data_IF_210105682742
#
_entry.id   IF_210105682742
#
_cell.length_a   1.000
_cell.length_b   1.000
_cell.length_c   1.000
_cell.angle_alpha   90.00
_cell.angle_beta   90.00
_cell.angle_gamma   90.00
#
_symmetry.space_group_name_H-M   'P 1'
#
loop_
_entity.id
_entity.type
_entity.pdbx_description
1 polymer ?
#
# COMPACT_ATOMS: atom_id res chain seq x y z
N UNK A 1 -39.89 -26.51 -24.59
CA UNK A 1 -38.74 -25.32 -24.64
C UNK A 1 -38.63 -25.06 -23.20
N UNK A 2 -37.58 -26.03 -22.83
CA UNK A 2 -36.89 -25.50 -21.29
C UNK A 2 -36.78 -24.29 -21.56
N UNK A 3 -37.22 -23.31 -20.60
CA UNK A 3 -36.48 -21.69 -20.63
C UNK A 3 -35.08 -22.12 -20.28
N UNK A 4 -33.98 -21.50 -20.98
CA UNK A 4 -32.83 -21.33 -20.29
C UNK A 4 -32.72 -20.56 -18.81
N UNK A 5 -32.47 -21.41 -18.29
CA UNK A 5 -32.10 -20.58 -16.75
C UNK A 5 -32.09 -18.70 -17.24
N UNK A 6 -32.44 -17.92 -16.85
CA UNK A 6 -32.24 -16.55 -16.41
C UNK A 6 -31.11 -16.08 -15.77
N UNK A 7 -30.64 -17.38 -14.89
CA UNK A 7 -29.57 -16.94 -13.98
C UNK A 7 -28.46 -17.42 -14.72
N UNK A 8 -27.72 -15.98 -14.73
CA UNK A 8 -25.80 -16.25 -15.58
C UNK A 8 -25.33 -17.27 -14.25
N UNK A 9 -24.73 -18.09 -14.90
CA UNK A 9 -23.23 -19.09 -14.37
C UNK A 9 -22.88 -17.88 -13.48
N UNK A 10 -22.69 -18.79 -12.17
CA UNK A 10 -22.24 -18.01 -11.09
C UNK A 10 -20.66 -17.81 -11.23
N UNK A 11 -20.30 -18.90 -11.15
CA UNK A 11 -18.99 -19.19 -11.33
C UNK A 11 -18.35 -18.37 -12.46
N UNK A 12 -19.14 -18.38 -14.12
CA UNK A 12 -18.02 -17.41 -14.68
C UNK A 12 -18.40 -15.99 -14.48
N UNK A 13 -19.67 -15.39 -13.85
CA UNK A 13 -19.96 -14.03 -13.64
C UNK A 13 -18.74 -13.44 -12.56
N UNK A 14 -18.11 -14.43 -11.44
CA UNK A 14 -17.91 -13.99 -10.52
C UNK A 14 -16.30 -14.26 -11.06
N UNK A 15 -16.03 -15.15 -11.82
CA UNK A 15 -14.47 -14.86 -12.60
C UNK A 15 -14.34 -13.33 -13.58
N UNK A 16 -15.69 -13.46 -13.94
CA UNK A 16 -15.53 -12.23 -14.71
C UNK A 16 -14.69 -10.62 -13.55
N UNK A 17 -15.57 -10.93 -13.03
CA UNK A 17 -15.69 -9.41 -11.75
C UNK A 17 -14.09 -9.73 -11.21
N UNK A 18 -13.22 -10.77 -10.72
CA UNK A 18 -12.03 -11.05 -10.09
C UNK A 18 -10.70 -10.31 -11.15
N UNK A 19 -11.25 -11.15 -12.66
CA UNK A 19 -9.96 -10.68 -13.46
C UNK A 19 -10.44 -9.21 -14.53
N UNK A 20 -11.36 -8.41 -13.81
CA UNK A 20 -11.17 -6.91 -14.05
C UNK A 20 -10.83 -6.39 -13.02
N UNK A 21 -10.75 -7.03 -11.87
CA UNK A 21 -9.62 -6.09 -10.56
C UNK A 21 -8.57 -6.52 -10.08
N UNK A 22 -7.88 -7.39 -11.52
CA UNK A 22 -6.67 -8.14 -10.70
C UNK A 22 -5.46 -7.56 -10.86
N UNK A 23 -4.97 -7.55 -10.10
CA UNK A 23 -2.86 -7.16 -10.04
C UNK A 23 -2.30 -8.03 -11.38
N UNK A 24 -2.51 -9.15 -11.66
CA UNK A 24 -2.38 -10.32 -12.60
C UNK A 24 -2.41 -10.33 -13.81
N UNK A 25 -3.84 -10.20 -14.19
CA UNK A 25 -4.55 -11.05 -15.45
C UNK A 25 -5.06 -9.64 -16.06
N UNK A 26 -4.94 -9.66 -17.11
CA UNK A 26 -5.60 -8.34 -17.79
C UNK A 26 -5.29 -6.75 -17.88
N UNK A 27 -4.23 -6.72 -17.18
CA UNK A 27 -3.66 -5.53 -16.57
C UNK A 27 -3.65 -4.04 -17.70
N UNK A 28 -3.04 -4.46 -19.01
CA UNK A 28 -3.63 -4.05 -19.40
C UNK A 28 -4.62 -2.94 -19.94
N UNK A 29 -6.02 -3.79 -19.81
CA UNK A 29 -7.01 -3.45 -20.40
C UNK A 29 -7.71 -3.79 -19.14
N UNK A 30 -7.89 -4.00 -18.08
CA UNK A 30 -9.17 -4.44 -16.89
C UNK A 30 -8.49 -3.00 -15.97
N UNK A 31 -9.26 -2.57 -15.12
CA UNK A 31 -9.69 -1.56 -14.24
C UNK A 31 -8.87 -1.11 -13.47
N UNK A 32 -7.82 -2.83 -12.72
CA UNK A 32 -6.82 -2.29 -11.77
C UNK A 32 -5.64 -1.64 -12.57
N UNK A 33 -5.14 -2.36 -13.34
CA UNK A 33 -4.10 -1.96 -14.09
C UNK A 33 -4.12 -0.20 -14.78
N UNK A 34 -5.43 0.73 -14.55
CA UNK A 34 -5.53 2.14 -14.59
C UNK A 34 -5.40 2.72 -13.50
N UNK A 35 -5.23 1.92 -12.37
CA UNK A 35 -5.21 2.52 -11.52
C UNK A 35 -3.60 3.33 -10.82
N UNK A 36 -2.58 3.31 -11.88
CA UNK A 36 -1.20 4.13 -11.92
C UNK A 36 -1.52 4.22 -13.93
N UNK A 37 -2.03 4.91 -14.26
CA UNK A 37 -1.80 5.21 -15.84
C UNK A 37 -0.51 6.00 -16.52
N UNK A 38 -0.25 6.56 -15.65
CA UNK A 38 1.43 7.33 -16.33
C UNK A 38 2.61 7.24 -14.75
N UNK A 39 3.80 7.08 -15.21
CA UNK A 39 4.77 6.90 -14.40
C UNK A 39 5.65 7.43 -14.73
N UNK A 40 6.88 8.03 -14.11
CA UNK A 40 8.17 8.65 -14.02
C UNK A 40 9.24 8.09 -13.01
N UNK A 41 10.64 7.80 -13.52
CA UNK A 41 11.47 7.22 -12.97
C UNK A 41 11.92 9.02 -11.97
N UNK A 42 12.65 8.14 -10.63
CA UNK A 42 13.34 9.31 -9.80
C UNK A 42 14.07 10.21 -10.49
N UNK A 43 14.00 11.53 -10.11
CA UNK A 43 14.94 12.56 -10.74
C UNK A 43 16.79 12.33 -10.30
N UNK A 44 16.86 11.85 -9.21
CA UNK A 44 18.15 11.19 -8.40
C UNK A 44 17.95 10.29 -7.09
N UNK A 45 18.49 9.22 -7.59
CA UNK A 45 18.43 8.30 -6.04
C UNK A 45 20.12 8.19 -5.71
N UNK A 46 20.12 8.29 -4.73
CA UNK A 46 21.55 8.00 -3.96
C UNK A 46 21.48 7.33 -3.02
N UNK A 47 22.79 6.42 -2.34
CA UNK A 47 22.44 5.45 -1.41
C UNK A 47 23.69 5.80 -0.61
N UNK A 48 23.53 5.85 0.96
CA UNK A 48 24.90 5.18 1.92
C UNK A 48 24.25 4.38 2.48
N UNK A 49 24.93 3.08 2.82
CA UNK A 49 24.94 1.90 3.27
C UNK A 49 25.79 1.81 4.82
N UNK A 50 25.69 1.56 5.58
CA UNK A 50 26.12 0.95 7.28
C UNK A 50 25.72 0.26 7.95
N UNK A 51 26.82 -0.92 8.22
CA UNK A 51 26.11 -1.83 9.35
C UNK A 51 25.48 -1.17 10.73
N UNK A 52 25.59 -0.22 10.60
CA UNK A 52 25.01 0.53 11.82
C UNK A 52 23.82 1.31 12.09
N UNK A 53 22.99 1.26 13.16
CA UNK A 53 21.62 1.95 13.27
C UNK A 53 21.98 3.42 13.47
N UNK A 54 22.21 4.06 12.85
CA UNK A 54 22.57 5.59 13.06
C UNK A 54 21.43 6.58 13.11
N UNK A 55 21.44 7.79 13.95
CA UNK A 55 20.74 8.48 13.77
C UNK A 55 20.63 9.23 12.49
N UNK A 56 19.16 9.93 12.52
CA UNK A 56 18.87 10.53 11.21
C UNK A 56 19.96 12.18 10.83
N UNK A 57 20.80 12.43 11.78
CA UNK A 57 21.49 13.58 11.69
C UNK A 57 22.52 12.99 10.81
N UNK A 58 23.37 11.82 11.41
CA UNK A 58 24.45 11.42 10.82
C UNK A 58 24.57 11.36 9.45
N UNK A 59 23.33 10.44 8.96
CA UNK A 59 22.71 9.92 7.90
C UNK A 59 22.78 10.67 6.86
N UNK A 60 22.05 11.95 7.31
CA UNK A 60 21.66 13.46 6.31
C UNK A 60 23.00 13.81 6.01
N UNK A 61 24.03 14.05 7.13
CA UNK A 61 25.41 14.65 6.64
C UNK A 61 26.91 13.91 6.24
N UNK A 62 26.36 12.77 6.34
CA UNK A 62 27.24 11.58 5.37
C UNK A 62 27.34 12.22 3.72
N UNK A 63 28.59 12.02 3.41
CA UNK A 63 29.31 12.27 2.46
C UNK A 63 29.89 11.22 1.55
N UNK A 64 29.35 10.15 1.88
CA UNK A 64 29.54 8.49 1.45
C UNK A 64 28.16 8.08 0.45
N UNK A 65 27.66 8.67 0.53
CA UNK A 65 26.30 8.49 -0.79
C UNK A 65 26.85 8.66 -2.43
N UNK A 66 26.31 7.68 -2.70
CA UNK A 66 26.58 7.02 -4.13
C UNK A 66 25.38 7.16 -4.33
N UNK A 67 25.37 6.97 -6.74
CA UNK A 67 24.56 6.63 -7.19
C UNK A 67 23.74 5.56 -7.25
N UNK A 68 22.77 5.17 -7.09
CA UNK A 68 22.57 3.72 -7.10
C UNK A 68 21.22 4.03 -8.77
N UNK A 69 20.06 2.43 -8.60
CA UNK A 69 18.71 2.15 -9.61
C UNK A 69 17.93 1.39 -9.18
N UNK A 70 17.07 1.32 -9.49
CA UNK A 70 16.38 -0.28 -9.19
C UNK A 70 17.02 -0.98 -9.78
N UNK A 71 16.97 -2.57 -9.58
CA UNK A 71 17.67 -3.82 -9.72
C UNK A 71 18.72 -3.64 -8.77
N UNK A 72 19.44 -2.52 -8.48
CA UNK A 72 20.58 -3.02 -7.04
C UNK A 72 19.89 -3.85 -6.10
N UNK A 73 21.23 -4.18 -5.58
CA UNK A 73 21.38 -4.95 -4.56
C UNK A 73 22.07 -4.79 -3.05
N UNK A 74 21.25 -4.61 -2.14
CA UNK A 74 21.70 -4.22 -0.83
C UNK A 74 21.55 -5.20 0.54
N UNK A 75 22.56 -5.25 1.34
CA UNK A 75 22.79 -6.08 2.39
C UNK A 75 24.19 -5.88 2.89
N UNK A 76 24.47 -7.04 3.72
CA UNK A 76 24.16 -8.49 4.23
C UNK A 76 22.66 -7.91 5.25
N UNK A 77 21.65 -8.91 5.75
CA UNK A 77 20.77 -8.91 6.94
C UNK A 77 21.23 -7.88 7.79
N UNK A 78 20.51 -7.02 8.31
CA UNK A 78 20.69 -6.00 9.15
C UNK A 78 21.72 -4.74 8.75
N UNK A 79 22.04 -4.56 7.97
CA UNK A 79 22.26 -3.62 7.40
C UNK A 79 21.30 -2.37 7.17
N UNK A 80 21.75 -1.21 7.27
CA UNK A 80 21.04 -0.19 7.41
C UNK A 80 21.51 0.91 5.52
N UNK A 81 20.27 0.86 4.75
CA UNK A 81 20.53 1.49 3.68
C UNK A 81 19.44 2.81 3.63
N UNK A 82 20.73 4.09 3.86
CA UNK A 82 19.91 5.26 3.60
C UNK A 82 19.80 5.69 2.47
N UNK A 83 18.53 6.09 1.64
CA UNK A 83 18.49 6.78 0.69
C UNK A 83 18.15 8.18 0.41
N UNK A 84 18.91 8.48 -0.27
CA UNK A 84 18.34 9.94 -0.48
C UNK A 84 17.53 10.01 -2.01
N UNK A 85 16.54 10.81 -2.04
CA UNK A 85 15.24 10.46 -2.68
C UNK A 85 15.38 12.27 -3.52
N UNK A 86 15.39 12.43 -4.54
CA UNK A 86 15.16 13.93 -5.33
C UNK A 86 13.87 13.84 -6.15
N UNK A 87 13.08 14.31 -6.50
CA UNK A 87 11.50 14.09 -7.41
C UNK A 87 11.52 15.25 -7.69
N UNK A 88 11.39 15.46 -9.56
CA UNK A 88 10.56 16.57 -9.99
C UNK A 88 9.45 15.77 -10.61
N UNK A 89 7.97 16.35 -10.27
CA UNK A 89 6.61 16.16 -11.00
C UNK A 89 6.66 17.06 -12.19
N UNK A 90 6.37 16.21 -13.53
CA UNK A 90 6.33 16.89 -14.27
C UNK A 90 5.00 18.02 -14.36
N UNK A 91 4.99 18.90 -14.91
CA UNK A 91 3.94 20.29 -15.11
C UNK A 91 2.76 19.90 -15.28
N UNK A 92 2.70 18.69 -16.60
CA UNK A 92 1.57 18.03 -16.79
C UNK A 92 0.97 17.11 -16.13
N UNK A 93 1.29 16.80 -14.84
CA UNK A 93 0.57 16.27 -13.72
C UNK A 93 0.19 16.92 -12.61
N UNK A 94 0.22 18.47 -13.00
CA UNK A 94 -0.65 19.60 -11.85
C UNK A 94 -2.33 19.11 -12.35
N UNK A 95 -2.51 19.17 -11.01
CA UNK A 95 -4.09 19.28 -10.74
C UNK A 95 -4.40 17.36 -10.29
N UNK A 96 -3.37 16.10 -10.82
CA UNK A 96 -3.01 15.17 -10.28
C UNK A 96 -2.03 14.77 -8.81
N UNK A 97 -3.30 13.55 -8.35
CA UNK A 97 -2.76 12.92 -7.40
C UNK A 97 -0.94 12.40 -7.96
N UNK A 98 -0.21 12.33 -6.91
CA UNK A 98 1.26 11.77 -7.18
C UNK A 98 1.29 10.90 -6.17
N UNK A 99 1.88 9.93 -6.48
CA UNK A 99 2.31 8.81 -5.66
C UNK A 99 3.97 8.56 -5.88
N UNK A 100 4.76 8.42 -4.75
CA UNK A 100 5.69 7.27 -4.73
C UNK A 100 5.76 5.84 -4.57
N UNK A 101 6.13 5.38 -5.42
CA UNK A 101 6.16 3.81 -5.15
C UNK A 101 7.78 3.33 -5.27
N UNK A 102 7.65 2.07 -3.87
CA UNK A 102 8.64 1.75 -3.65
C UNK A 102 8.80 0.18 -2.98
N UNK A 103 9.65 -0.09 -3.08
CA UNK A 103 9.65 -1.76 -3.04
C UNK A 103 10.96 -2.45 -2.93
N UNK A 104 11.53 -2.26 -1.73
CA UNK A 104 12.79 -2.46 -1.71
C UNK A 104 12.88 -4.20 -1.47
N UNK A 105 12.00 -5.02 -1.36
CA UNK A 105 11.91 -5.94 -1.04
C UNK A 105 12.37 -6.40 0.75
N UNK A 106 11.77 -5.40 1.77
CA UNK A 106 12.11 -5.09 3.19
C UNK A 106 11.72 -4.17 3.58
N UNK A 107 11.66 -4.17 5.07
CA UNK A 107 11.03 -2.67 5.67
C UNK A 107 11.91 -1.29 5.77
N UNK A 108 10.99 -0.36 5.32
CA UNK A 108 11.64 1.40 5.24
C UNK A 108 11.25 2.24 6.35
N UNK A 109 11.35 3.46 6.52
CA UNK A 109 10.88 4.37 6.70
C UNK A 109 11.48 5.82 5.69
N UNK A 110 9.86 6.54 5.79
CA UNK A 110 10.25 7.70 4.70
C UNK A 110 10.56 8.78 5.96
N UNK A 111 11.36 9.67 5.81
CA UNK A 111 12.00 10.79 6.60
C UNK A 111 11.91 11.69 5.43
N UNK A 112 11.45 12.78 6.33
CA UNK A 112 11.68 14.59 5.79
C UNK A 112 12.85 14.78 5.40
N UNK A 113 13.84 15.92 4.79
CA UNK A 113 14.53 16.74 5.24
C UNK A 113 15.09 17.38 6.40
N UNK A 114 13.79 17.52 7.27
CA UNK A 114 14.37 18.36 8.66
C UNK A 114 14.26 16.75 9.45
N UNK A 115 13.57 16.19 9.43
CA UNK A 115 14.38 14.31 9.93
C UNK A 115 12.99 14.23 10.93
N UNK A 116 11.52 14.78 10.27
CA UNK A 116 10.23 13.93 10.38
C UNK A 116 10.09 12.24 10.02
N UNK A 117 9.96 11.42 11.08
CA UNK A 117 9.51 10.09 10.02
C UNK A 117 7.86 10.71 9.32
N UNK A 118 7.79 10.24 8.39
CA UNK A 118 7.17 10.34 7.89
C UNK A 118 5.59 9.38 7.29
N UNK A 119 6.24 8.34 6.61
CA UNK A 119 5.19 6.67 7.03
C UNK A 119 6.26 5.55 6.85
N UNK A 120 6.20 4.48 7.41
CA UNK A 120 6.78 3.06 7.30
C UNK A 120 6.09 2.61 5.39
N UNK A 121 7.54 1.92 4.74
CA UNK A 121 7.11 1.04 3.89
C UNK A 121 7.67 -0.51 4.61
N UNK A 122 6.64 -1.64 3.44
CA UNK A 122 6.71 -3.03 4.24
C UNK A 122 6.16 -3.66 2.68
N UNK A 123 6.72 -5.02 2.51
CA UNK A 123 6.41 -5.71 1.67
C UNK A 123 5.56 -7.27 3.19
N UNK A 124 4.97 -7.53 2.01
CA UNK A 124 4.34 -9.20 1.91
C UNK A 124 2.37 -9.06 2.56
N UNK A 125 1.86 -9.41 3.29
CA UNK A 125 0.88 -9.54 3.46
C UNK A 125 -0.28 -8.36 3.85
N UNK A 126 0.37 -7.21 4.54
CA UNK A 126 0.49 -6.16 4.57
C UNK A 126 0.86 -5.02 4.25
N UNK A 127 1.37 -5.44 2.13
CA UNK A 127 2.63 -4.42 1.91
C UNK A 127 1.63 -3.14 1.84
N UNK A 128 2.45 -2.15 2.12
CA UNK A 128 2.54 -0.59 1.42
C UNK A 128 3.71 0.04 1.14
N UNK A 129 3.62 -0.08 -0.94
CA UNK A 129 4.73 -0.08 -1.28
C UNK A 129 4.77 1.60 -1.98
N UNK A 130 3.76 2.20 -1.38
CA UNK A 130 3.52 3.77 -1.84
C UNK A 130 3.99 4.94 -0.57
N UNK A 131 3.93 6.06 -1.15
CA UNK A 131 3.66 6.80 -0.53
C UNK A 131 3.25 8.32 -1.10
N UNK A 132 1.99 8.61 -0.65
CA UNK A 132 1.34 9.83 -0.91
C UNK A 132 2.45 11.30 -1.07
N UNK A 133 2.61 11.45 -2.25
CA UNK A 133 3.58 12.80 -1.95
C UNK A 133 2.82 14.03 -2.55
N UNK A 134 1.70 13.89 -3.02
CA UNK A 134 0.79 15.49 -3.14
C UNK A 134 -0.29 15.03 -3.73
N UNK A 135 -1.66 15.10 -3.02
CA UNK A 135 -3.10 14.71 -3.33
C UNK A 135 -3.42 15.69 -4.40
N UNK A 136 -2.88 16.62 -4.64
CA UNK A 136 -3.20 17.66 -6.15
C UNK A 136 -1.67 18.07 -6.22
N UNK A 137 -1.33 17.65 -7.27
CA UNK A 137 0.05 18.45 -7.77
C UNK A 137 -0.18 20.16 -7.98
N UNK A 138 0.47 20.93 -7.94
CA UNK A 138 0.90 22.60 -8.26
C UNK A 138 2.43 22.95 -8.76
N UNK A 139 2.23 24.13 -9.28
CA UNK A 139 3.60 24.63 -9.80
C UNK A 139 4.30 25.02 -8.72
N UNK A 140 3.98 25.09 -7.22
CA UNK A 140 4.41 25.35 -6.12
C UNK A 140 5.29 24.00 -5.27
N UNK A 141 5.12 22.78 -5.57
CA UNK A 141 4.96 21.91 -4.88
C UNK A 141 5.74 20.58 -6.11
N UNK A 142 6.01 20.93 -7.14
CA UNK A 142 6.68 19.74 -8.38
C UNK A 142 7.87 19.18 -7.25
N UNK A 143 8.83 20.32 -6.67
CA UNK A 143 9.89 19.34 -6.41
C UNK A 143 9.88 18.84 -5.00
N UNK A 144 10.39 17.98 -5.19
CA UNK A 144 10.20 16.87 -3.30
C UNK A 144 11.56 16.50 -3.36
N UNK A 145 12.18 16.57 -1.96
CA UNK A 145 13.09 15.60 -1.45
C UNK A 145 12.53 15.01 0.47
N UNK A 146 13.46 13.82 0.33
CA UNK A 146 13.59 13.11 1.31
C UNK A 146 14.64 11.92 1.39
N UNK A 147 14.35 11.70 2.35
CA UNK A 147 15.43 10.27 2.63
C UNK A 147 14.56 9.25 3.18
N UNK A 148 15.10 7.64 2.85
CA UNK A 148 14.82 6.47 3.09
C UNK A 148 14.98 5.80 3.94
N UNK A 149 15.08 5.08 4.89
CA UNK A 149 15.64 4.51 5.99
C UNK A 149 15.19 3.06 5.60
N UNK A 150 15.85 2.26 4.39
CA UNK A 150 16.11 0.54 4.55
C UNK A 150 16.57 -0.11 5.42
N UNK A 151 15.74 -0.82 5.95
CA UNK A 151 16.30 -1.79 7.15
C UNK A 151 16.53 -3.09 6.15
N UNK A 152 18.00 -4.09 5.65
CA UNK A 152 18.07 -5.06 5.60
C UNK A 152 17.37 -6.49 5.94
N UNK A 153 15.93 -5.97 6.25
CA UNK A 153 15.08 -7.40 6.85
C UNK A 153 13.47 -7.63 6.42
N UNK A 154 13.04 -8.98 6.60
CA UNK A 154 11.46 -9.04 5.78
C UNK A 154 10.36 -7.96 7.21
N UNK A 155 9.43 -8.52 7.20
CA UNK A 155 8.67 -8.16 8.56
C UNK A 155 8.91 -8.75 9.31
N UNK A 156 8.88 -10.00 9.32
CA UNK A 156 9.27 -10.90 10.42
C UNK A 156 11.14 -11.85 10.57
N UNK A 157 11.66 -10.86 10.60
CA UNK A 157 12.94 -11.07 10.34
C UNK A 157 13.77 -11.63 9.49
N UNK A 158 14.54 -12.04 9.39
CA UNK A 158 15.31 -13.07 8.14
C UNK A 158 15.69 -14.54 8.24
N UNK A 159 14.55 -14.93 8.66
CA UNK A 159 14.69 -16.67 9.17
C UNK A 159 14.80 -17.04 7.42
N UNK A 160 15.64 -18.24 7.32
CA UNK A 160 15.76 -19.11 6.13
C UNK A 160 16.42 -20.53 6.46
N UNK A 161 15.59 -21.66 6.15
CA UNK A 161 14.55 -21.94 4.53
C UNK A 161 13.06 -20.99 5.11
N UNK A 162 12.83 -21.15 6.36
CA UNK A 162 11.73 -20.50 6.79
C UNK A 162 11.59 -19.33 8.04
N UNK A 163 10.16 -18.98 7.79
CA UNK A 163 10.20 -17.86 9.09
C UNK A 163 10.87 -18.06 10.18
N UNK A 164 10.83 -19.00 10.76
CA UNK A 164 11.23 -19.22 12.21
C UNK A 164 12.60 -20.12 12.23
N UNK A 165 13.24 -19.86 11.03
CA UNK A 165 14.54 -20.16 11.45
C UNK A 165 15.32 -18.96 12.06
N UNK A 166 16.93 -19.99 11.83
CA UNK A 166 17.82 -19.05 12.04
C UNK A 166 17.88 -17.95 11.01
N UNK A 167 18.17 -16.31 11.79
CA UNK A 167 18.66 -15.54 10.54
C UNK A 167 19.63 -16.03 9.17
N UNK A 168 19.13 -15.73 8.01
CA UNK A 168 20.46 -16.02 6.82
C UNK A 168 21.37 -14.58 6.95
N UNK A 169 23.04 -14.99 7.70
CA UNK A 169 23.30 -13.43 7.18
C UNK A 169 23.91 -12.82 6.13
N UNK A 170 23.78 -13.50 5.32
CA UNK A 170 23.88 -13.26 3.60
C UNK A 170 22.73 -12.54 2.84
N UNK A 171 21.75 -12.42 3.58
CA UNK A 171 20.43 -12.09 2.86
C UNK A 171 20.95 -10.94 2.64
N UNK A 172 20.49 -10.87 0.53
CA UNK A 172 20.42 -9.58 0.03
C UNK A 172 19.05 -9.19 -0.34
N UNK A 173 18.81 -7.99 -0.12
CA UNK A 173 17.64 -7.42 -0.53
C UNK A 173 17.37 -6.24 -1.95
N UNK A 174 16.43 -6.61 -3.19
CA UNK A 174 16.72 -5.74 -4.04
C UNK A 174 15.55 -4.97 -4.48
N UNK A 175 16.28 -3.75 -4.48
CA UNK A 175 15.10 -2.66 -5.37
C UNK A 175 14.56 -3.40 -5.85
N UNK A 176 13.56 -3.14 -6.17
CA UNK A 176 12.38 -3.79 -7.46
C UNK A 176 11.53 -2.60 -7.58
N UNK A 177 10.98 -1.46 -7.39
CA UNK A 177 10.43 -0.47 -7.56
C UNK A 177 11.25 0.66 -7.09
N UNK A 178 11.04 1.99 -7.51
CA UNK A 178 11.59 3.45 -7.68
C UNK A 178 11.03 4.19 -8.09
N UNK A 179 9.95 4.69 -8.42
CA UNK A 179 9.25 5.57 -9.48
C UNK A 179 8.44 6.89 -8.52
N UNK A 180 8.07 7.60 -9.64
CA UNK A 180 6.53 8.26 -8.97
C UNK A 180 5.63 7.55 -10.42
N UNK A 181 3.88 8.03 -9.66
CA UNK A 181 3.23 7.69 -10.39
C UNK A 181 1.75 8.05 -10.25
N UNK A 182 1.00 8.66 -11.34
CA UNK A 182 -0.17 9.62 -11.25
C UNK A 182 -0.72 8.26 -10.54
N UNK A 183 -1.96 8.99 -9.51
CA UNK A 183 -2.77 8.27 -8.77
C UNK A 183 -4.02 8.14 -9.58
N UNK A 184 -4.84 7.48 -10.04
CA UNK A 184 -5.94 7.77 -10.13
C UNK A 184 -7.36 7.12 -8.84
N UNK A 185 -7.79 7.86 -8.72
CA UNK A 185 -8.04 7.71 -6.94
C UNK A 185 -9.79 7.65 -7.52
N UNK A 186 -9.93 8.03 -8.32
CA UNK A 186 -11.90 7.69 -8.81
C UNK A 186 -11.60 6.00 -9.07
N UNK A 187 -10.37 5.54 -9.96
CA UNK A 187 -10.61 3.93 -10.59
C UNK A 187 -10.36 3.22 -9.08
N UNK A 188 -9.33 3.59 -8.09
CA UNK A 188 -9.09 3.23 -7.10
C UNK A 188 -10.44 2.55 -6.10
N UNK A 189 -10.89 3.63 -6.02
CA UNK A 189 -12.35 3.80 -5.03
C UNK A 189 -13.42 2.39 -5.97
N UNK A 190 -13.62 2.56 -6.86
CA UNK A 190 -14.16 1.73 -8.02
C UNK A 190 -13.48 0.25 -7.41
N UNK A 191 -12.42 0.34 -8.20
CA UNK A 191 -11.72 -1.45 -7.48
C UNK A 191 -12.11 -1.62 -5.62
N UNK A 192 -12.15 -1.18 -4.67
CA UNK A 192 -12.37 -0.89 -4.00
C UNK A 192 -13.87 -1.97 -3.60
N UNK A 193 -14.80 -0.88 -4.26
CA UNK A 193 -16.10 -0.71 -3.89
C UNK A 193 -16.35 -2.97 -4.84
N UNK A 194 -15.84 -2.95 -6.03
CA UNK A 194 -15.80 -4.14 -6.77
C UNK A 194 -15.32 -5.48 -6.10
N UNK A 195 -13.88 -5.22 -5.87
CA UNK A 195 -13.24 -6.08 -4.54
C UNK A 195 -14.51 -6.21 -3.39
N UNK A 196 -15.06 -5.47 -2.95
CA UNK A 196 -16.16 -5.82 -1.57
C UNK A 196 -16.89 -6.43 -2.33
N UNK A 197 -18.01 -5.92 -3.00
CA UNK A 197 -18.96 -6.97 -3.98
C UNK A 197 -18.40 -8.45 -4.00
N UNK A 198 -17.04 -8.29 -5.16
CA UNK A 198 -16.17 -10.08 -5.40
C UNK A 198 -16.72 -11.05 -4.23
N UNK A 199 -16.06 -10.34 -2.89
CA UNK A 199 -15.65 -11.04 -1.24
C UNK A 199 -16.92 -11.26 -0.64
N UNK A 200 -18.17 -10.37 -0.76
CA UNK A 200 -19.41 -10.69 -0.55
C UNK A 200 -20.17 -11.98 -1.05
N UNK A 201 -19.84 -12.01 -2.74
CA UNK A 201 -20.15 -13.21 -3.15
C UNK A 201 -19.58 -14.50 -2.52
N UNK A 202 -18.25 -14.55 -2.46
CA UNK A 202 -17.41 -15.43 -1.90
C UNK A 202 -18.17 -15.87 -0.50
N UNK A 203 -17.91 -15.14 0.35
CA UNK A 203 -18.06 -15.30 1.47
C UNK A 203 -19.60 -15.46 1.94
N UNK A 204 -20.49 -15.02 1.49
CA UNK A 204 -21.89 -15.15 2.07
C UNK A 204 -22.45 -16.78 1.59
N UNK A 205 -23.59 -17.22 2.10
CA UNK A 205 -23.99 -17.95 1.45
C UNK A 205 -24.76 -17.93 0.18
N UNK A 206 -24.39 -19.28 -0.51
CA UNK A 206 -24.36 -18.56 -1.79
C UNK A 206 -26.30 -18.74 -2.84
N UNK A 207 -27.10 -19.11 -1.51
CA UNK A 207 -28.57 -19.14 -1.61
C UNK A 207 -29.28 -17.74 -1.07
N UNK A 208 -28.23 -17.29 -0.45
CA UNK A 208 -28.84 -15.79 0.48
C UNK A 208 -29.16 -14.97 -0.87
N UNK A 209 -30.18 -14.26 -1.01
CA UNK A 209 -30.32 -12.68 -1.73
C UNK A 209 -29.25 -12.18 -1.39
N UNK A 210 -28.39 -11.54 -0.54
CA UNK A 210 -27.67 -10.50 -0.60
C UNK A 210 -25.97 -11.01 -1.43
N UNK A 211 -26.13 -12.14 -1.37
CA UNK A 211 -24.90 -12.88 -2.29
C UNK A 211 -25.07 -12.32 -4.10
N UNK A 212 -26.34 -12.98 -4.25
CA UNK A 212 -27.09 -12.90 -5.65
C UNK A 212 -26.92 -10.94 -5.86
N UNK A 213 -27.21 -10.28 -5.00
CA UNK A 213 -27.54 -8.81 -5.40
C UNK A 213 -26.29 -8.16 -5.42
N UNK A 214 -24.97 -8.46 -4.45
CA UNK A 214 -23.78 -8.11 -4.89
C UNK A 214 -23.62 -8.57 -6.21
N UNK A 215 -23.71 -9.85 -6.25
CA UNK A 215 -22.33 -10.19 -7.65
C UNK A 215 -23.58 -10.24 -8.83
N UNK A 216 -24.78 -9.31 -8.88
CA UNK A 216 -25.48 -8.60 -9.53
C UNK A 216 -25.17 -7.35 -10.23
N UNK A 217 -24.63 -6.86 -9.18
CA UNK A 217 -23.99 -5.33 -9.15
C UNK A 217 -23.04 -5.23 -9.11
N UNK A 218 -22.29 -5.99 -9.11
CA UNK A 218 -20.70 -6.83 -9.55
C UNK A 218 -20.73 -6.54 -11.43
N UNK A 219 -21.24 -7.22 -11.49
CA UNK A 219 -21.50 -7.68 -12.85
C UNK A 219 -22.01 -6.23 -13.59
N UNK A 220 -22.81 -5.43 -13.40
CA UNK A 220 -23.43 -4.36 -13.97
C UNK A 220 -21.95 -3.14 -13.65
N UNK A 221 -21.09 -3.66 -12.78
CA UNK A 221 -20.24 -2.17 -12.82
C UNK A 221 -19.76 -2.84 -13.86
N UNK A 222 -19.10 -3.96 -14.01
CA UNK A 222 -18.18 -4.45 -15.20
C UNK A 222 -18.95 -3.95 -16.74
N UNK A 223 -20.06 -4.42 -16.81
CA UNK A 223 -21.05 -3.74 -18.19
C UNK A 223 -21.21 -2.52 -18.04
N UNK A 224 -20.69 -1.91 -17.29
CA UNK A 224 -21.27 -0.03 -17.48
C UNK A 224 -19.53 0.52 -17.54
N UNK A 225 -18.59 -0.22 -17.24
CA UNK A 225 -17.28 0.26 -17.01
C UNK A 225 -16.82 0.56 -18.74
N UNK A 226 -16.67 1.56 -19.32
CA UNK A 226 -15.02 1.82 -20.50
C UNK A 226 -14.64 2.80 -19.69
N UNK A 227 -13.29 1.96 -19.75
CA UNK A 227 -11.90 2.60 -19.66
C UNK A 227 -11.40 3.31 -20.90
N UNK A 228 -11.97 4.04 -22.08
CA UNK A 228 -11.57 5.19 -22.56
C UNK A 228 -12.84 6.20 -22.17
N UNK A 229 -13.79 5.81 -21.46
CA UNK A 229 -14.59 6.93 -21.15
C UNK A 229 -15.04 7.26 -19.69
N UNK A 230 -14.00 8.15 -19.42
CA UNK A 230 -14.23 8.50 -17.94
C UNK A 230 -16.00 8.69 -16.82
N UNK A 231 -16.86 9.15 -18.14
CA UNK A 231 -18.43 9.13 -17.39
C UNK A 231 -18.75 7.95 -17.28
N UNK A 232 -18.46 6.95 -17.85
CA UNK A 232 -18.75 5.58 -17.47
C UNK A 232 -18.66 5.16 -15.83
N UNK A 233 -17.24 6.01 -15.23
CA UNK A 233 -16.89 5.71 -14.09
C UNK A 233 -17.71 5.98 -12.68
N UNK A 234 -18.00 7.29 -13.42
CA UNK A 234 -19.86 7.73 -12.50
C UNK A 234 -20.33 6.92 -12.25
N UNK A 235 -21.28 6.05 -13.29
CA UNK A 235 -22.30 5.40 -13.40
C UNK A 235 -22.21 4.06 -12.69
N UNK A 236 -20.84 3.97 -12.36
CA UNK A 236 -20.31 2.60 -12.26
C UNK A 236 -20.29 2.96 -10.55
N UNK A 237 -20.20 3.78 -10.67
CA UNK A 237 -20.17 4.24 -8.94
C UNK A 237 -21.62 4.49 -8.27
N UNK A 238 -22.40 4.51 -9.10
CA UNK A 238 -23.73 5.16 -8.47
C UNK A 238 -24.18 3.72 -8.43
N UNK A 239 -23.68 2.63 -9.22
CA UNK A 239 -24.58 1.25 -8.87
C UNK A 239 -23.51 1.11 -7.72
N UNK A 240 -22.06 0.68 -6.92
CA UNK A 240 -21.83 0.67 -5.89
C UNK A 240 -22.73 1.32 -4.76
N UNK A 241 -22.76 2.67 -4.59
CA UNK A 241 -23.27 3.62 -3.64
C UNK A 241 -24.59 2.77 -3.52
N UNK A 242 -25.40 2.80 -4.28
CA UNK A 242 -26.81 2.00 -4.33
C UNK A 242 -26.49 0.89 -3.46
N UNK A 243 -25.81 0.23 -4.45
CA UNK A 243 -25.79 -1.18 -2.98
C UNK A 243 -25.31 -1.45 -1.47
N UNK A 244 -24.24 -0.40 -1.49
CA UNK A 244 -23.63 -0.05 0.18
C UNK A 244 -24.59 1.21 0.77
N UNK A 245 -25.63 1.55 0.39
CA UNK A 245 -26.18 2.61 0.95
C UNK A 245 -27.70 1.53 1.61
N UNK A 246 -27.57 0.47 1.73
CA UNK A 246 -28.68 -0.31 1.70
C UNK A 246 -28.45 -1.05 3.48
N UNK A 247 -28.92 -0.78 4.12
CA UNK A 247 -28.94 -1.22 5.83
C UNK A 247 -29.53 -2.29 5.64
N UNK A 248 -28.80 -2.90 6.94
CA UNK A 248 -29.18 -4.00 7.40
C UNK A 248 -30.46 -4.03 8.31
N UNK A 249 -31.02 -5.16 8.63
CA UNK A 249 -32.48 -5.00 9.99
C UNK A 249 -31.57 -4.89 11.25
N UNK A 250 -32.52 -4.16 12.33
CA UNK A 250 -32.38 -3.60 12.84
C UNK A 250 -31.68 -4.41 14.33
N UNK A 251 -32.27 -5.85 14.05
CA UNK A 251 -32.10 -6.94 15.19
C UNK A 251 -30.29 -7.44 14.63
N UNK A 252 -29.59 -6.63 13.79
CA UNK A 252 -28.32 -7.42 13.78
C UNK A 252 -27.01 -7.11 14.56
N UNK A 253 -26.18 -7.78 14.98
CA UNK A 253 -24.90 -7.40 15.68
C UNK A 253 -23.88 -6.17 15.43
N UNK A 254 -23.53 -5.25 16.11
CA UNK A 254 -22.86 -3.93 15.94
C UNK A 254 -21.39 -4.59 15.88
N UNK A 255 -20.76 -3.73 15.40
CA UNK A 255 -19.37 -4.17 14.99
C UNK A 255 -18.35 -2.77 15.23
N UNK A 256 -17.57 -3.05 16.17
CA UNK A 256 -16.25 -2.19 16.33
C UNK A 256 -15.18 -2.09 15.94
N UNK A 257 -15.03 -1.34 15.00
CA UNK A 257 -13.39 -1.97 14.56
C UNK A 257 -12.32 -0.44 15.36
N UNK A 258 -11.00 -1.14 15.74
CA UNK A 258 -10.27 -0.53 15.77
C UNK A 258 -8.82 -0.95 15.27
N UNK A 259 -7.89 -0.08 14.68
CA UNK A 259 -6.21 -0.24 14.17
C UNK A 259 -5.33 -0.70 15.52
N UNK A 260 -5.11 -1.66 15.09
CA UNK A 260 -3.33 -2.74 15.98
C UNK A 260 -3.02 -2.76 14.92
N UNK A 261 -1.43 -2.30 16.02
CA UNK A 261 -0.08 -3.16 15.62
C UNK A 261 0.46 -3.85 16.50
N UNK A 262 0.51 -4.91 16.20
CA UNK A 262 0.95 -5.68 17.68
C UNK A 262 2.32 -6.34 17.00
N UNK A 263 3.47 -5.41 17.81
CA UNK A 263 4.84 -5.55 18.01
C UNK A 263 5.44 -6.30 18.59
N UNK A 264 5.89 -7.48 17.99
CA UNK A 264 7.04 -7.94 19.52
C UNK A 264 8.43 -7.39 19.83
N UNK A 265 8.69 -6.77 20.98
CA UNK A 265 9.40 -6.12 21.50
C UNK A 265 11.10 -7.03 21.29
N UNK A 266 10.94 -8.49 21.22
CA UNK A 266 12.39 -8.88 20.47
C UNK A 266 11.35 -10.50 20.29
N UNK A 267 11.32 -10.57 19.11
CA UNK A 267 11.31 -12.18 18.53
C UNK A 267 11.79 -12.69 17.27
N UNK A 268 11.77 -12.39 16.40
CA UNK A 268 12.63 -12.67 15.05
C UNK A 268 13.77 -11.75 14.83
N UNK A 269 14.03 -10.78 15.67
CA UNK A 269 15.04 -9.38 15.56
C UNK A 269 15.58 -8.95 16.68
N UNK A 270 16.31 -8.10 17.00
CA UNK A 270 16.71 -7.17 18.20
C UNK A 270 15.64 -6.68 18.61
N UNK A 271 16.18 -6.14 20.09
CA UNK A 271 15.22 -4.96 20.60
C UNK A 271 15.63 -3.21 19.84
N UNK A 272 16.64 -3.25 19.20
CA UNK A 272 17.22 -2.05 18.41
C UNK A 272 16.50 -1.98 17.13
N UNK A 273 15.59 -3.05 16.65
CA UNK A 273 15.21 -2.72 15.33
C UNK A 273 13.71 -2.78 15.75
N UNK A 274 13.38 -3.24 17.40
CA UNK A 274 11.71 -2.92 17.31
C UNK A 274 11.62 -1.54 17.74
N UNK A 275 12.70 -0.66 18.19
CA UNK A 275 12.30 0.85 18.21
C UNK A 275 12.14 1.39 17.02
N UNK A 276 12.24 1.11 15.50
CA UNK A 276 12.79 1.46 14.46
C UNK A 276 11.31 1.16 13.90
N UNK A 277 10.93 -0.25 14.02
CA UNK A 277 9.30 -1.02 13.77
C UNK A 277 8.45 -0.06 14.41
N UNK A 278 8.50 0.23 15.77
CA UNK A 278 7.27 1.31 16.52
C UNK A 278 7.46 2.64 15.68
N UNK A 279 8.85 3.13 15.31
CA UNK A 279 8.56 4.77 14.44
C UNK A 279 7.67 4.36 13.23
N UNK A 280 8.24 3.27 12.54
CA UNK A 280 7.70 3.26 10.93
C UNK A 280 6.55 2.38 11.09
N UNK A 281 5.92 2.08 12.03
CA UNK A 281 4.30 1.91 12.71
C UNK A 281 3.23 2.68 12.36
N UNK A 282 4.27 3.35 13.80
CA UNK A 282 3.32 4.63 14.46
C UNK A 282 3.40 6.43 13.98
N UNK A 283 4.60 6.22 12.87
CA UNK A 283 4.39 7.25 12.13
C UNK A 283 3.35 7.36 10.85
N UNK A 284 3.11 5.87 10.64
CA UNK A 284 1.64 5.33 9.20
C UNK A 284 0.81 5.40 10.17
N UNK A 285 0.57 5.24 11.15
CA UNK A 285 -0.50 5.17 11.82
C UNK A 285 -1.44 6.72 12.22
N UNK A 286 -0.10 7.87 12.46
CA UNK A 286 -0.59 9.34 12.89
C UNK A 286 -1.01 9.91 11.57
N UNK A 287 0.15 9.11 10.66
CA UNK A 287 -0.93 9.64 9.27
C UNK A 287 -2.16 9.31 8.63
N UNK A 288 -2.22 8.12 9.34
CA UNK A 288 -3.73 7.22 9.24
C UNK A 288 -4.83 8.50 9.78
N UNK A 289 -4.20 8.75 10.72
CA UNK A 289 -5.56 9.56 11.82
C UNK A 289 -5.73 10.88 11.37
N UNK A 290 -4.56 11.58 10.64
CA UNK A 290 -5.03 12.66 9.89
C UNK A 290 -5.31 12.63 9.05
N UNK A 291 -5.56 11.78 8.07
CA UNK A 291 -6.21 11.42 7.20
C UNK A 291 -7.85 11.16 6.90
N UNK A 292 -7.75 10.40 7.92
CA UNK A 292 -9.31 9.64 8.37
C UNK A 292 -9.71 10.31 10.07
N UNK A 293 -10.53 11.15 10.63
CA UNK A 293 -10.57 11.43 11.58
C UNK A 293 -11.47 10.90 12.57
N UNK A 294 -12.43 9.75 11.76
CA UNK A 294 -12.65 8.34 12.46
C UNK A 294 -12.08 7.35 12.96
N UNK A 295 -10.70 7.10 12.08
CA UNK A 295 -10.00 6.28 12.31
C UNK A 295 -9.50 6.03 14.11
N UNK A 296 -9.27 5.18 14.97
CA UNK A 296 -8.95 4.73 16.54
C UNK A 296 -7.62 4.15 16.22
N UNK A 297 -6.87 4.03 16.64
CA UNK A 297 -5.38 3.37 16.96
C UNK A 297 -5.15 2.53 18.36
N UNK A 298 -4.96 1.47 18.53
CA UNK A 298 -4.22 0.64 20.00
C UNK A 298 -2.83 0.25 20.02
N UNK A 299 -2.13 0.66 20.72
CA UNK A 299 -0.91 -0.30 20.98
C UNK A 299 -0.71 -0.66 22.13
N UNK A 300 -0.09 -1.85 23.23
CA UNK A 300 -0.49 -1.46 24.14
C UNK A 300 0.99 -1.84 25.01
N UNK A 301 2.23 -2.21 24.62
CA UNK A 301 3.82 -1.86 25.43
C UNK A 301 3.68 -0.14 25.42
N UNK A 302 3.75 -0.18 26.82
CA UNK A 302 4.11 1.46 27.32
C UNK A 302 5.39 1.45 27.34
N UNK A 303 6.14 0.26 26.63
CA UNK A 303 7.96 0.71 26.48
C UNK A 303 8.23 0.92 25.27
N UNK A 304 7.30 0.58 24.27
CA UNK A 304 7.45 1.02 23.01
C UNK A 304 7.31 2.16 22.70
N UNK A 305 6.20 3.10 23.63
CA UNK A 305 5.98 4.18 23.27
C UNK A 305 7.21 5.02 24.05
N UNK A 306 8.03 4.59 25.33
CA UNK A 306 8.94 5.08 25.42
C UNK A 306 9.84 5.02 24.92
N UNK A 307 10.47 3.79 24.35
CA UNK A 307 11.34 4.08 23.37
C UNK A 307 11.44 4.98 22.22
N UNK A 308 9.60 5.57 21.57
CA UNK A 308 9.63 6.37 20.28
C UNK A 308 10.26 7.45 20.92
N UNK A 309 9.98 8.11 21.95
CA UNK A 309 10.04 8.80 22.77
C UNK A 309 12.00 9.31 23.12
N UNK A 310 12.52 8.51 23.15
CA UNK A 310 13.87 8.71 23.26
C UNK A 310 14.40 8.59 21.99
#
# INVERSE_FOLDING_TARGET
FTMASMFKNRRCTLERAEKFISPLYFTDVNLYGKIYAETKDLTSLTVFSTPDRIPFSDARESTSYVKTSVGAQFGPTWTTCWFKVVIDIPNKWCGKEVHLRWDSGSEALIWSTDGKPLQGLSVGHQERLFFVLTPSASVSCLHHEFFIEMACNDLFGAGSPTMISAPDPDKMFTLKKADIAVYDREVDSLVTDLQLLVDMVKELPSDGSRSYEAMFAANEIVNCVDLSDRGSLKAAKEIADHFFSQRNGESQHTIVAVGNCHIDSAWLWPYAETKRKCARSFASALLLMERYPQYRFACSQAQQLQWVKE
#
